data_IF_010125769951
#
_entry.id   IF_010125769951
#
_cell.length_a   1.000
_cell.length_b   1.000
_cell.length_c   1.000
_cell.angle_alpha   90.00
_cell.angle_beta   90.00
_cell.angle_gamma   90.00
#
_symmetry.space_group_name_H-M   'P 1'
#
loop_
_entity.id
_entity.type
_entity.pdbx_description
1 polymer ?
#
# COMPACT_ATOMS: atom_id res chain seq x y z
N UNK A 1 14.20 9.61 -18.15
CA UNK A 1 14.28 9.12 -17.18
C UNK A 1 14.36 7.21 -17.35
N UNK A 2 14.91 6.72 -16.31
CA UNK A 2 15.60 5.18 -16.13
C UNK A 2 14.01 4.61 -15.85
N UNK A 3 13.02 3.79 -16.32
CA UNK A 3 12.07 2.62 -15.92
C UNK A 3 13.19 1.53 -15.09
N UNK A 4 12.47 0.95 -13.78
CA UNK A 4 12.55 -0.48 -13.68
C UNK A 4 11.06 -0.81 -14.07
N UNK A 5 10.93 -2.64 -14.59
CA UNK A 5 10.05 -3.32 -14.79
C UNK A 5 10.07 -4.64 -13.70
N UNK A 6 9.20 -4.80 -12.88
CA UNK A 6 8.96 -5.47 -12.02
C UNK A 6 8.26 -6.65 -12.87
N UNK A 7 8.90 -8.23 -13.01
CA UNK A 7 8.28 -9.20 -13.40
C UNK A 7 8.13 -10.08 -12.68
N UNK A 8 6.43 -10.36 -12.78
CA UNK A 8 6.71 -11.88 -11.97
C UNK A 8 6.90 -13.06 -12.67
N UNK A 9 7.60 -13.61 -12.05
CA UNK A 9 8.34 -15.17 -12.48
C UNK A 9 7.75 -16.48 -12.72
N UNK A 10 6.76 -17.25 -13.82
CA UNK A 10 6.29 -18.31 -13.77
C UNK A 10 7.15 -19.28 -14.68
N UNK A 11 6.90 -20.88 -14.94
CA UNK A 11 8.14 -22.03 -15.31
C UNK A 11 7.49 -22.16 -16.84
N UNK A 12 6.58 -20.88 -17.37
CA UNK A 12 6.69 -20.63 -18.96
C UNK A 12 7.91 -21.20 -19.61
N UNK A 13 9.39 -20.79 -19.58
CA UNK A 13 10.27 -20.87 -19.66
C UNK A 13 10.91 -22.15 -20.35
N UNK A 14 10.86 -22.67 -18.45
CA UNK A 14 11.30 -24.11 -18.35
C UNK A 14 10.46 -25.08 -19.21
N UNK A 15 9.03 -24.90 -18.95
CA UNK A 15 8.12 -25.77 -20.14
C UNK A 15 8.30 -25.59 -21.46
N UNK A 16 8.59 -24.58 -22.47
CA UNK A 16 8.82 -24.40 -23.24
C UNK A 16 10.39 -25.16 -24.07
N UNK A 17 11.67 -24.66 -23.03
CA UNK A 17 12.70 -24.85 -23.35
C UNK A 17 12.82 -26.69 -23.00
N UNK A 18 12.38 -27.29 -22.45
CA UNK A 18 12.56 -28.60 -22.33
C UNK A 18 10.88 -29.64 -21.32
N UNK A 19 9.95 -29.91 -22.42
CA UNK A 19 8.53 -30.14 -22.17
C UNK A 19 8.82 -31.73 -21.29
N UNK A 20 9.96 -31.61 -21.25
CA UNK A 20 10.10 -33.56 -20.49
C UNK A 20 11.49 -33.42 -20.02
N UNK A 21 12.17 -32.76 -19.80
CA UNK A 21 13.68 -32.45 -19.21
C UNK A 21 13.75 -31.47 -17.56
N UNK A 22 14.76 -31.52 -17.11
CA UNK A 22 15.27 -30.56 -16.55
C UNK A 22 16.39 -29.79 -16.73
N UNK A 23 15.76 -28.49 -17.41
CA UNK A 23 16.88 -28.21 -18.62
C UNK A 23 18.10 -27.13 -17.21
N UNK A 24 19.13 -27.04 -17.51
CA UNK A 24 20.48 -25.80 -16.72
C UNK A 24 20.50 -24.97 -17.33
N UNK A 25 20.58 -23.52 -16.10
CA UNK A 25 20.68 -22.31 -17.22
C UNK A 25 21.27 -21.88 -18.00
N UNK A 26 22.32 -22.39 -18.57
CA UNK A 26 23.11 -22.80 -19.60
C UNK A 26 22.56 -22.81 -20.91
N UNK A 27 21.48 -23.96 -20.43
CA UNK A 27 20.44 -24.25 -21.70
C UNK A 27 19.50 -23.62 -22.11
N UNK A 28 18.93 -22.88 -20.85
CA UNK A 28 17.81 -22.13 -20.74
C UNK A 28 18.05 -20.95 -21.45
N UNK A 29 19.44 -20.47 -21.49
CA UNK A 29 20.06 -19.10 -22.22
C UNK A 29 20.21 -19.31 -23.08
N UNK A 30 20.76 -20.65 -24.16
CA UNK A 30 20.83 -20.84 -25.29
C UNK A 30 19.43 -21.18 -25.91
N UNK A 31 18.74 -21.62 -25.11
CA UNK A 31 17.10 -21.37 -25.73
C UNK A 31 16.59 -19.95 -26.13
N UNK A 32 16.76 -19.22 -25.08
CA UNK A 32 16.41 -17.53 -25.01
C UNK A 32 17.30 -16.88 -26.68
N UNK A 33 18.47 -17.78 -26.80
CA UNK A 33 19.16 -16.48 -27.79
C UNK A 33 18.80 -17.35 -28.91
N UNK A 34 18.61 -18.57 -29.10
CA UNK A 34 17.89 -19.41 -30.45
C UNK A 34 16.64 -19.16 -30.75
N UNK A 35 15.77 -18.92 -29.82
CA UNK A 35 14.40 -18.70 -29.92
C UNK A 35 13.88 -17.63 -30.29
N UNK A 36 12.70 -17.27 -30.94
CA UNK A 36 11.49 -16.08 -31.11
C UNK A 36 11.42 -15.79 -29.39
N UNK A 37 11.64 -14.67 -28.98
CA UNK A 37 11.47 -14.00 -27.66
C UNK A 37 10.19 -14.23 -27.55
N UNK A 38 9.24 -13.70 -28.33
CA UNK A 38 7.88 -13.93 -28.38
C UNK A 38 7.23 -15.87 -27.87
N UNK A 39 8.12 -16.64 -28.01
CA UNK A 39 7.96 -17.43 -27.74
C UNK A 39 8.16 -18.32 -26.99
N UNK A 40 9.30 -18.11 -26.45
CA UNK A 40 10.60 -18.64 -25.63
C UNK A 40 10.03 -18.63 -24.18
N UNK A 41 9.17 -17.27 -23.59
CA UNK A 41 7.97 -17.57 -22.29
C UNK A 41 7.73 -16.39 -21.89
N UNK A 42 6.81 -16.38 -21.34
CA UNK A 42 5.09 -15.10 -20.83
C UNK A 42 6.36 -13.64 -20.81
N UNK A 43 7.06 -14.18 -19.63
CA UNK A 43 8.13 -12.86 -19.63
C UNK A 43 8.68 -12.35 -20.55
N UNK A 44 9.28 -13.02 -21.85
CA UNK A 44 9.82 -12.38 -22.81
C UNK A 44 9.14 -11.67 -24.02
N UNK A 45 8.08 -12.35 -23.93
CA UNK A 45 6.94 -11.97 -24.56
C UNK A 45 6.43 -10.59 -24.21
N UNK A 46 6.25 -10.75 -23.21
CA UNK A 46 5.54 -8.98 -23.09
C UNK A 46 6.99 -8.25 -23.01
N UNK A 47 8.46 -8.48 -22.17
CA UNK A 47 9.27 -7.83 -22.63
C UNK A 47 9.63 -7.17 -23.93
N UNK A 48 9.37 -8.21 -25.01
CA UNK A 48 9.47 -7.94 -26.17
C UNK A 48 8.55 -6.35 -26.88
N UNK A 49 7.65 -5.99 -26.32
CA UNK A 49 6.67 -5.22 -26.68
C UNK A 49 7.25 -3.84 -25.26
N UNK A 50 7.58 -3.96 -24.05
CA UNK A 50 7.62 -2.60 -23.31
C UNK A 50 9.06 -2.57 -22.82
N UNK A 51 10.05 -2.88 -23.16
CA UNK A 51 11.77 -3.35 -23.15
C UNK A 51 12.18 -2.07 -23.76
N UNK A 52 12.73 -1.17 -23.09
CA UNK A 52 13.62 -0.03 -23.88
C UNK A 52 14.86 -0.34 -23.43
N UNK A 53 15.89 0.13 -24.08
CA UNK A 53 17.39 0.08 -24.06
C UNK A 53 17.80 0.42 -22.61
N UNK A 54 17.32 1.45 -21.87
CA UNK A 54 17.91 1.51 -20.30
C UNK A 54 16.97 1.49 -19.76
N UNK A 55 16.09 0.20 -19.41
CA UNK A 55 15.24 -0.26 -18.45
C UNK A 55 15.53 -1.01 -17.83
N UNK A 56 16.15 -1.08 -16.55
CA UNK A 56 15.97 -2.10 -15.51
C UNK A 56 15.24 -3.35 -15.39
N UNK A 57 15.70 -4.28 -14.82
CA UNK A 57 14.69 -5.70 -15.11
C UNK A 57 14.92 -6.19 -13.26
N UNK A 58 13.56 -5.89 -12.61
CA UNK A 58 13.47 -7.24 -11.61
C UNK A 58 12.49 -8.43 -12.03
N UNK A 59 13.22 -9.60 -11.47
CA UNK A 59 12.65 -10.44 -11.74
C UNK A 59 12.16 -11.36 -10.15
N UNK A 60 10.83 -11.20 -9.92
CA UNK A 60 10.01 -11.77 -8.86
C UNK A 60 9.98 -13.15 -9.04
N UNK A 61 10.19 -14.46 -8.56
CA UNK A 61 10.31 -15.48 -8.43
C UNK A 61 9.87 -15.98 -7.21
N UNK A 62 9.04 -17.25 -7.08
CA UNK A 62 9.05 -18.10 -6.10
C UNK A 62 10.58 -19.01 -5.51
N UNK A 63 10.01 -19.60 -4.24
CA UNK A 63 11.48 -20.18 -3.86
C UNK A 63 11.49 -21.73 -4.31
N UNK A 64 10.49 -21.88 -5.24
CA UNK A 64 10.38 -22.99 -6.27
C UNK A 64 11.43 -23.13 -7.03
N UNK A 65 12.82 -24.25 -7.09
CA UNK A 65 13.50 -24.45 -8.07
C UNK A 65 13.24 -24.16 -9.39
N UNK A 66 12.58 -24.22 -10.02
CA UNK A 66 12.14 -24.27 -11.68
C UNK A 66 11.64 -22.53 -11.69
N UNK A 67 10.75 -21.80 -10.74
CA UNK A 67 10.56 -20.61 -10.63
C UNK A 67 12.00 -19.52 -10.70
N UNK A 68 13.28 -20.36 -9.94
CA UNK A 68 14.36 -19.52 -9.68
C UNK A 68 15.29 -20.01 -10.95
N UNK A 69 14.94 -21.00 -11.31
CA UNK A 69 15.80 -21.09 -12.66
C UNK A 69 15.75 -20.62 -13.71
N UNK A 70 14.15 -20.18 -14.18
CA UNK A 70 13.85 -19.14 -15.42
C UNK A 70 14.25 -18.03 -14.68
N UNK A 71 14.44 -17.01 -13.49
CA UNK A 71 14.21 -15.52 -13.06
C UNK A 71 15.92 -15.80 -13.45
N UNK A 72 16.66 -16.84 -13.16
CA UNK A 72 18.28 -16.67 -12.94
C UNK A 72 18.36 -16.74 -14.47
N UNK A 73 18.20 -17.35 -15.37
CA UNK A 73 18.12 -17.53 -16.75
C UNK A 73 17.66 -16.30 -17.33
N UNK A 74 16.34 -15.61 -17.59
CA UNK A 74 15.96 -14.44 -17.58
C UNK A 74 16.88 -12.85 -16.85
N UNK A 75 17.45 -13.20 -15.94
CA UNK A 75 18.50 -12.15 -15.19
C UNK A 75 19.56 -12.37 -16.30
N UNK A 76 20.31 -13.46 -16.13
CA UNK A 76 21.56 -13.68 -17.01
C UNK A 76 21.74 -13.43 -18.75
N UNK A 77 20.35 -13.41 -19.28
CA UNK A 77 20.30 -13.32 -20.36
C UNK A 77 20.06 -12.07 -21.00
N UNK A 78 19.38 -11.25 -20.18
CA UNK A 78 18.87 -9.55 -20.38
C UNK A 78 20.07 -8.60 -19.47
N UNK A 79 20.83 -9.13 -18.45
CA UNK A 79 22.11 -8.10 -18.35
C UNK A 79 23.44 -8.24 -19.25
N UNK A 80 23.91 -9.67 -20.06
CA UNK A 80 24.22 -9.61 -21.41
C UNK A 80 24.09 -9.28 -22.45
N UNK A 81 22.66 -7.74 -22.30
CA UNK A 81 22.20 -7.22 -23.04
C UNK A 81 22.06 -5.82 -23.02
N UNK A 82 22.99 -5.87 -21.67
CA UNK A 82 23.28 -4.24 -21.17
C UNK A 82 22.36 -3.88 -20.17
N UNK A 83 20.91 -4.82 -19.72
CA UNK A 83 20.29 -4.38 -19.12
C UNK A 83 20.62 -4.62 -17.74
N UNK A 84 20.17 -3.90 -16.38
CA UNK A 84 20.46 -3.68 -15.11
C UNK A 84 19.51 -4.43 -14.85
N UNK A 85 19.77 -5.82 -14.43
CA UNK A 85 18.98 -7.04 -13.80
C UNK A 85 19.05 -7.38 -12.08
N UNK A 86 18.16 -7.53 -11.61
CA UNK A 86 17.99 -8.26 -10.18
C UNK A 86 16.90 -9.44 -10.44
N UNK A 87 17.50 -9.97 -9.32
CA UNK A 87 16.39 -11.02 -8.82
C UNK A 87 16.31 -11.03 -7.28
N UNK A 88 14.45 -11.27 -6.99
CA UNK A 88 14.08 -11.33 -5.97
C UNK A 88 13.03 -12.45 -5.21
N UNK A 89 13.74 -12.92 -4.22
CA UNK A 89 12.66 -14.63 -4.21
C UNK A 89 11.82 -14.00 -3.07
N UNK A 90 10.80 -14.47 -3.29
CA UNK A 90 9.11 -13.98 -2.86
C UNK A 90 9.23 -15.22 -1.90
N UNK A 91 9.59 -15.06 -0.70
CA UNK A 91 9.43 -16.35 0.30
C UNK A 91 7.65 -17.16 0.82
N UNK A 92 7.63 -18.13 0.84
CA UNK A 92 6.52 -18.88 1.22
C UNK A 92 5.33 -18.73 0.09
N UNK A 93 6.05 -17.79 -1.05
CA UNK A 93 5.28 -18.00 -2.11
C UNK A 93 4.85 -19.96 -2.63
N UNK A 94 4.46 -20.81 -1.88
CA UNK A 94 4.66 -22.18 -2.57
C UNK A 94 3.33 -22.23 -3.02
N UNK A 95 2.80 -23.54 -4.22
CA UNK A 95 1.79 -24.25 -4.17
C UNK A 95 0.91 -25.25 -3.53
N UNK A 96 1.56 -25.18 -2.46
CA UNK A 96 0.14 -25.86 -1.32
C UNK A 96 -0.84 -25.18 -0.78
N UNK A 97 -1.58 -25.48 -0.43
CA UNK A 97 -3.07 -25.07 -0.30
C UNK A 97 -2.97 -24.31 0.30
N UNK A 98 -2.16 -24.76 1.96
CA UNK A 98 -2.45 -23.93 3.18
C UNK A 98 -1.37 -22.81 3.45
N UNK A 99 -0.67 -22.46 2.29
CA UNK A 99 0.67 -21.25 2.19
C UNK A 99 0.23 -20.49 1.53
N UNK A 100 -0.52 -20.35 0.32
CA UNK A 100 -0.46 -19.65 -0.84
C UNK A 100 -0.78 -18.46 -0.35
N UNK A 101 -1.99 -18.15 0.54
CA UNK A 101 -2.29 -16.75 0.91
C UNK A 101 -1.37 -16.09 1.48
N UNK A 102 -0.17 -16.86 2.61
CA UNK A 102 0.73 -16.26 2.77
C UNK A 102 1.74 -15.93 1.70
N UNK A 103 2.19 -16.73 0.78
CA UNK A 103 2.67 -16.73 -0.53
C UNK A 103 2.08 -15.61 -1.13
N UNK A 104 0.86 -14.76 -1.67
CA UNK A 104 0.63 -13.87 -1.95
C UNK A 104 0.66 -12.81 -1.20
N UNK A 105 0.75 -12.77 0.22
CA UNK A 105 0.98 -11.57 1.18
C UNK A 105 2.76 -11.15 1.19
N UNK A 106 3.33 -12.53 0.95
CA UNK A 106 4.66 -12.07 0.84
C UNK A 106 5.02 -11.17 -0.43
N UNK A 107 4.22 -11.66 -1.81
CA UNK A 107 4.19 -11.56 -2.93
C UNK A 107 4.00 -9.53 -3.35
N UNK A 108 2.72 -9.46 -2.42
CA UNK A 108 2.67 -7.82 -2.51
C UNK A 108 3.30 -7.39 -1.39
N UNK A 109 3.96 -7.84 -0.07
CA UNK A 109 5.06 -7.25 0.62
C UNK A 109 6.05 -6.89 -0.56
N UNK A 110 6.54 -7.68 -0.90
CA UNK A 110 7.75 -7.63 -2.30
C UNK A 110 7.54 -6.61 -3.38
N UNK A 111 6.38 -6.75 -3.41
CA UNK A 111 6.09 -5.68 -4.85
C UNK A 111 5.87 -4.16 -4.08
N UNK A 112 5.52 -4.05 -3.28
CA UNK A 112 5.55 -2.96 -2.49
C UNK A 112 7.10 -2.70 -2.07
N UNK A 113 7.90 -3.19 -1.57
CA UNK A 113 8.92 -2.99 -1.42
C UNK A 113 9.82 -2.48 -2.25
N UNK A 114 9.88 -3.70 -3.41
CA UNK A 114 10.57 -3.00 -4.69
C UNK A 114 9.96 -1.59 -5.52
N UNK A 115 8.56 -1.05 -5.48
CA UNK A 115 8.28 0.14 -5.85
C UNK A 115 8.86 1.20 -5.71
N UNK A 116 8.63 1.23 -3.95
CA UNK A 116 9.53 1.85 -3.39
C UNK A 116 10.74 2.19 -2.76
N UNK A 117 11.63 1.25 -3.34
CA UNK A 117 13.09 0.88 -3.49
C UNK A 117 13.36 1.89 -5.26
N UNK A 118 12.56 1.43 -5.79
CA UNK A 118 12.95 2.03 -6.89
C UNK A 118 12.71 3.60 -7.64
N UNK A 119 11.66 4.09 -6.82
CA UNK A 119 11.00 5.20 -6.72
C UNK A 119 11.67 6.18 -6.18
N UNK A 120 12.35 5.74 -4.63
CA UNK A 120 13.18 6.51 -3.96
C UNK A 120 14.74 6.43 -5.04
N UNK A 121 15.25 5.78 -5.81
CA UNK A 121 16.06 5.80 -6.89
C UNK A 121 15.60 7.05 -8.31
N UNK A 122 15.04 7.69 -7.83
CA UNK A 122 14.10 8.46 -9.27
C UNK A 122 14.14 7.61 -10.30
N UNK A 123 13.30 6.38 -10.29
CA UNK A 123 13.16 5.39 -11.55
C UNK A 123 11.36 5.46 -11.53
N UNK A 124 10.97 5.24 -12.54
CA UNK A 124 9.65 4.77 -13.24
C UNK A 124 9.56 3.77 -12.95
N UNK A 125 8.44 3.15 -12.46
CA UNK A 125 8.15 1.64 -11.99
C UNK A 125 6.52 1.46 -12.98
N UNK A 126 7.07 -0.29 -13.42
CA UNK A 126 6.15 -0.84 -14.08
C UNK A 126 5.92 -2.09 -14.04
N UNK A 127 4.83 -2.26 -14.06
CA UNK A 127 4.47 -3.93 -13.29
C UNK A 127 4.45 -4.58 -14.80
N UNK A 128 5.01 -6.07 -15.27
CA UNK A 128 4.42 -7.24 -16.13
C UNK A 128 4.12 -8.16 -15.11
N UNK A 129 2.53 -8.46 -14.87
CA UNK A 129 1.91 -9.09 -14.33
C UNK A 129 1.74 -10.25 -15.08
N UNK A 130 2.48 -10.51 -16.26
CA UNK A 130 2.19 -12.05 -17.46
C UNK A 130 2.72 -13.29 -16.92
N UNK A 131 3.85 -13.23 -15.86
CA UNK A 131 4.64 -14.75 -15.65
C UNK A 131 3.49 -14.61 -14.52
N UNK A 132 3.69 -15.89 -14.09
CA UNK A 132 3.18 -16.50 -12.79
C UNK A 132 1.80 -16.94 -12.72
N UNK A 133 1.38 -17.43 -11.41
CA UNK A 133 -0.63 -17.76 -11.36
C UNK A 133 -1.47 -16.53 -11.43
N UNK A 134 -2.46 -16.97 -11.88
CA UNK A 134 -3.89 -15.92 -11.92
C UNK A 134 -3.61 -15.12 -10.80
N UNK A 135 -3.69 -15.40 -9.89
CA UNK A 135 -4.03 -14.47 -8.43
C UNK A 135 -2.85 -13.71 -8.28
N UNK A 136 -1.93 -14.66 -8.61
CA UNK A 136 -0.40 -13.47 -8.12
C UNK A 136 -0.81 -12.24 -9.78
N UNK A 137 -0.95 -12.29 -10.50
CA UNK A 137 -1.31 -11.65 -11.45
C UNK A 137 -2.21 -10.64 -10.92
N UNK A 138 -3.29 -11.14 -10.62
CA UNK A 138 -4.63 -10.21 -9.86
C UNK A 138 -4.22 -9.54 -8.62
N UNK A 139 -2.83 -9.66 -7.71
CA UNK A 139 -2.51 -8.87 -6.94
C UNK A 139 -1.48 -7.44 -7.23
N UNK A 140 -0.76 -8.33 -7.94
CA UNK A 140 0.03 -7.67 -8.59
C UNK A 140 -0.41 -6.26 -9.57
N UNK A 141 -1.87 -6.52 -10.16
CA UNK A 141 -3.07 -5.39 -10.70
C UNK A 141 -3.30 -4.62 -9.40
N UNK A 142 -3.85 -5.29 -8.64
CA UNK A 142 -4.44 -4.21 -7.28
C UNK A 142 -3.27 -3.72 -6.38
N UNK A 143 -1.66 -3.95 -6.42
CA UNK A 143 -0.81 -3.20 -5.77
C UNK A 143 -0.77 -2.45 -7.04
N UNK A 144 -0.78 -2.43 -8.34
CA UNK A 144 -0.32 -1.15 -9.44
C UNK A 144 -1.61 -0.31 -9.21
N UNK A 145 -2.49 -0.39 -9.16
CA UNK A 145 -3.88 0.52 -9.37
C UNK A 145 -3.99 1.31 -7.90
N UNK A 146 -3.10 0.97 -6.55
CA UNK A 146 -3.13 1.37 -5.63
C UNK A 146 -1.53 2.01 -5.05
N UNK A 147 -0.92 2.07 -6.18
CA UNK A 147 0.44 3.02 -6.23
C UNK A 147 0.70 3.56 -7.10
N UNK A 148 -0.43 3.61 -8.40
CA UNK A 148 -0.61 4.33 -9.21
C UNK A 148 0.62 3.86 -9.86
N UNK A 149 0.92 2.71 -10.65
CA UNK A 149 1.63 1.53 -11.06
C UNK A 149 1.35 1.53 -12.48
N UNK A 150 1.56 1.70 -13.63
CA UNK A 150 1.36 0.92 -14.66
C UNK A 150 1.36 -0.43 -14.71
N UNK A 151 0.25 -1.27 -15.41
CA UNK A 151 0.59 -2.73 -14.78
C UNK A 151 0.23 -3.11 -16.40
N UNK A 152 0.84 -4.17 -17.12
CA UNK A 152 1.06 -4.49 -17.89
C UNK A 152 0.36 -6.33 -18.23
N UNK A 153 -0.06 -6.63 -18.76
CA UNK A 153 -0.39 -8.25 -18.92
C UNK A 153 -0.38 -8.52 -20.34
N UNK A 154 0.13 -9.75 -21.08
CA UNK A 154 -0.23 -10.07 -22.29
C UNK A 154 -1.90 -11.24 -22.08
N UNK A 155 -2.40 -10.68 -23.29
CA UNK A 155 -3.92 -11.25 -23.87
C UNK A 155 -3.40 -12.65 -24.61
N UNK A 156 -3.73 -13.79 -23.84
CA UNK A 156 -3.74 -14.81 -24.55
C UNK A 156 -3.71 -15.15 -25.71
N UNK A 157 -5.47 -14.67 -25.58
CA UNK A 157 -5.82 -15.00 -27.28
C UNK A 157 -5.26 -14.38 -28.52
N UNK A 158 -4.45 -13.07 -28.31
CA UNK A 158 -3.69 -12.35 -29.48
C UNK A 158 -2.63 -12.13 -29.18
N UNK A 159 -1.86 -12.50 -28.26
CA UNK A 159 -0.52 -12.78 -28.40
C UNK A 159 -0.06 -11.19 -27.92
N UNK A 160 -0.56 -10.04 -27.49
CA UNK A 160 -0.38 -8.51 -27.39
C UNK A 160 -0.66 -8.63 -25.84
N UNK A 161 0.42 -7.46 -25.60
CA UNK A 161 0.55 -6.75 -24.35
C UNK A 161 -0.90 -5.35 -24.13
N UNK A 162 -1.34 -5.76 -23.07
CA UNK A 162 -2.46 -4.72 -22.83
C UNK A 162 -1.74 -4.18 -21.73
N UNK A 163 -2.28 -2.65 -21.45
CA UNK A 163 -2.11 -2.42 -20.43
C UNK A 163 -3.32 -2.00 -19.89
N UNK A 164 -2.97 -2.40 -18.28
CA UNK A 164 -4.56 -2.30 -17.59
C UNK A 164 -4.71 -0.16 -17.65
N UNK A 165 -5.97 0.26 -17.86
CA UNK A 165 -6.02 1.46 -18.39
C UNK A 165 -6.37 2.38 -16.71
N UNK A 166 -5.83 2.87 -16.85
CA UNK A 166 -5.41 3.98 -15.24
C UNK A 166 -7.78 4.16 -14.86
N UNK A 167 -7.43 3.69 -13.77
CA UNK A 167 -8.91 4.07 -13.51
C UNK A 167 -9.20 5.50 -13.12
N UNK A 168 -10.29 5.78 -13.18
CA UNK A 168 -10.67 7.14 -12.50
C UNK A 168 -11.45 6.97 -11.34
N UNK A 169 -10.64 6.36 -10.27
CA UNK A 169 -11.52 6.60 -8.79
C UNK A 169 -10.23 6.46 -8.00
N UNK A 170 -10.35 7.40 -6.80
CA UNK A 170 -9.71 7.72 -5.44
C UNK A 170 -10.22 6.79 -4.07
N UNK A 171 -8.89 6.24 -3.50
CA UNK A 171 -9.12 5.52 -2.62
C UNK A 171 -10.00 6.26 -1.76
N UNK A 172 -10.70 5.91 -0.94
CA UNK A 172 -11.22 6.38 0.46
C UNK A 172 -10.42 5.80 1.43
N UNK A 173 -9.26 6.70 1.73
CA UNK A 173 -8.71 5.79 3.32
C UNK A 173 -8.97 6.49 4.40
N UNK A 174 -10.51 7.20 4.68
CA UNK A 174 -11.03 7.52 5.73
C UNK A 174 -11.41 6.38 6.89
N UNK A 175 -11.52 5.30 6.62
CA UNK A 175 -12.10 4.07 7.05
C UNK A 175 -10.70 3.38 7.73
N UNK A 176 -9.52 3.66 7.32
CA UNK A 176 -8.08 3.06 7.45
C UNK A 176 -7.38 3.63 8.45
N UNK A 177 -7.78 5.49 8.31
CA UNK A 177 -6.76 6.00 8.94
C UNK A 177 -7.65 6.13 10.48
N UNK A 178 -8.54 5.68 10.55
CA UNK A 178 -9.33 5.70 11.92
C UNK A 178 -9.07 4.09 12.21
N UNK A 179 -8.58 2.97 12.02
CA UNK A 179 -8.04 1.82 12.45
C UNK A 179 -6.77 1.54 12.04
N UNK A 180 -5.91 2.83 11.69
CA UNK A 180 -4.48 2.65 11.33
C UNK A 180 -3.79 2.28 12.64
N UNK A 181 -3.61 2.42 13.76
CA UNK A 181 -3.52 1.77 15.18
C UNK A 181 -3.59 0.15 15.49
N UNK A 182 -4.41 -0.05 14.76
CA UNK A 182 -5.04 -1.64 14.65
C UNK A 182 -4.33 -2.16 13.17
N UNK A 183 -4.53 -1.75 12.64
CA UNK A 183 -3.76 -1.88 11.01
C UNK A 183 -2.66 -2.31 11.23
N UNK A 184 -1.79 -1.35 12.11
CA UNK A 184 0.01 -1.44 12.05
C UNK A 184 -0.17 -2.72 12.88
N UNK A 185 -1.02 -3.06 14.21
CA UNK A 185 -0.48 -4.29 15.19
C UNK A 185 -0.68 -5.22 14.56
N UNK A 186 -1.39 -5.25 13.36
CA UNK A 186 -1.75 -6.82 12.46
C UNK A 186 -0.76 -6.68 11.13
N UNK A 187 -0.09 -5.71 11.03
CA UNK A 187 1.08 -5.89 9.63
C UNK A 187 2.60 -7.00 9.94
N UNK A 188 2.43 -6.55 11.67
CA UNK A 188 3.49 -7.55 12.27
C UNK A 188 2.87 -9.10 12.54
N UNK A 189 3.92 -9.78 13.94
CA UNK A 189 3.20 -10.78 14.67
C UNK A 189 1.34 -11.37 14.33
N UNK A 190 0.88 -10.45 13.80
CA UNK A 190 -0.71 -10.75 14.13
C UNK A 190 -1.30 -10.49 15.41
N UNK A 191 -2.64 -10.59 15.96
CA UNK A 191 -2.60 -10.44 17.26
C UNK A 191 -4.11 -11.70 17.03
N UNK A 192 -3.97 -11.92 19.03
CA UNK A 192 -4.70 -12.73 19.00
C UNK A 192 -6.30 -12.87 18.80
N UNK A 193 -6.67 -14.22 18.22
CA UNK A 193 -8.16 -14.33 17.50
C UNK A 193 -9.27 -14.01 18.97
N UNK A 194 -9.09 -14.28 20.26
CA UNK A 194 -9.39 -13.61 21.60
C UNK A 194 -9.78 -12.44 21.94
N UNK A 195 -8.41 -11.79 21.49
CA UNK A 195 -8.44 -10.24 21.88
C UNK A 195 -9.04 -9.49 20.97
N UNK A 196 -9.34 -9.52 19.38
CA UNK A 196 -9.99 -8.57 18.68
C UNK A 196 -11.79 -9.37 18.31
N UNK A 197 -12.62 -9.21 18.71
CA UNK A 197 -13.73 -9.24 18.13
C UNK A 197 -13.66 -8.64 16.63
N UNK A 198 -13.61 -9.66 15.82
CA UNK A 198 -14.08 -8.79 14.27
C UNK A 198 -15.20 -8.41 13.83
N UNK A 199 -16.34 -8.88 14.47
CA UNK A 199 -17.54 -8.53 14.34
C UNK A 199 -17.83 -6.62 14.93
N UNK A 200 -17.07 -6.18 15.84
CA UNK A 200 -16.66 -5.04 15.80
C UNK A 200 -16.72 -4.04 15.15
N UNK A 201 -15.95 -4.77 14.20
CA UNK A 201 -15.10 -3.94 13.17
C UNK A 201 -16.09 -3.09 11.90
N UNK A 202 -15.44 -2.45 11.09
CA UNK A 202 -16.73 -1.92 9.89
C UNK A 202 -16.46 -3.31 8.87
N UNK A 203 -17.19 -3.72 8.07
CA UNK A 203 -17.01 -5.22 7.23
C UNK A 203 -15.85 -4.29 6.24
N UNK A 204 -15.17 -3.34 5.70
CA UNK A 204 -14.04 -3.14 4.94
C UNK A 204 -12.84 -3.45 5.65
N UNK A 205 -12.87 -2.83 6.99
CA UNK A 205 -11.49 -3.37 7.67
C UNK A 205 -11.91 -5.24 8.04
N UNK A 206 -12.69 -5.53 8.24
CA UNK A 206 -12.90 -6.92 8.56
C UNK A 206 -12.43 -7.87 7.41
N UNK A 207 -12.78 -7.21 6.35
CA UNK A 207 -12.34 -7.56 4.57
C UNK A 207 -10.60 -8.18 4.82
N UNK A 208 -10.13 -6.77 5.53
CA UNK A 208 -8.53 -7.07 4.94
C UNK A 208 -7.93 -7.83 5.80
N UNK A 209 -8.59 -8.35 6.82
CA UNK A 209 -8.64 -8.95 7.65
C UNK A 209 -8.47 -10.80 7.51
N UNK A 210 -7.45 -11.76 7.65
CA UNK A 210 -6.89 -12.93 8.12
C UNK A 210 -7.05 -13.83 9.12
N UNK A 211 -7.60 -14.72 9.29
CA UNK A 211 -7.03 -15.69 10.52
C UNK A 211 -6.42 -16.84 10.39
N UNK A 212 -4.88 -17.13 10.92
CA UNK A 212 -4.34 -18.30 10.84
C UNK A 212 -4.01 -19.02 12.75
N UNK A 213 -4.17 -20.14 12.83
CA UNK A 213 -3.80 -20.86 13.81
C UNK A 213 -3.85 -20.10 15.10
N UNK A 214 -4.94 -19.15 15.08
CA UNK A 214 -6.02 -18.44 16.00
C UNK A 214 -5.72 -17.63 16.89
N UNK A 215 -4.47 -16.49 15.28
CA UNK A 215 -4.00 -15.21 15.06
C UNK A 215 -4.61 -14.69 14.04
N UNK A 216 -4.75 -12.98 14.04
CA UNK A 216 -5.65 -12.31 12.89
C UNK A 216 -4.54 -11.38 12.38
N UNK A 217 -3.94 -11.53 11.01
CA UNK A 217 -3.08 -10.78 10.56
C UNK A 217 -4.54 -10.12 9.51
N UNK A 218 -3.22 -9.29 8.46
CA UNK A 218 -3.88 -8.94 6.99
C UNK A 218 -3.63 -9.77 6.03
N UNK A 219 -4.63 -9.74 5.71
CA UNK A 219 -4.92 -10.52 4.27
C UNK A 219 -4.19 -9.74 3.63
N UNK A 220 -3.29 -10.50 2.05
CA UNK A 220 -3.00 -9.85 1.28
C UNK A 220 -3.35 -8.43 0.42
N UNK A 221 -4.53 -8.60 0.45
CA UNK A 221 -5.68 -7.15 0.64
C UNK A 221 -5.13 -6.39 1.43
N UNK A 222 -5.36 -6.55 2.72
CA UNK A 222 -5.03 -5.61 3.63
C UNK A 222 -3.77 -4.70 3.62
N UNK A 223 -2.55 -5.72 3.36
CA UNK A 223 -1.01 -5.45 3.43
C UNK A 223 -0.90 -4.40 2.26
N UNK A 224 -1.32 -4.59 1.02
CA UNK A 224 -1.68 -3.71 0.34
C UNK A 224 -2.22 -2.34 0.21
N UNK A 225 -3.60 -2.50 0.46
CA UNK A 225 -4.07 -1.87 0.78
C UNK A 225 -3.96 -0.59 2.30
N UNK A 226 -2.92 -1.17 3.02
CA UNK A 226 -2.05 -0.45 4.42
C UNK A 226 -0.90 -0.32 3.94
N UNK A 227 -0.23 -0.83 3.13
CA UNK A 227 0.98 -0.10 2.56
C UNK A 227 0.90 1.18 1.90
N UNK A 228 -0.22 1.22 0.88
CA UNK A 228 -1.00 2.38 0.33
C UNK A 228 -0.77 3.40 0.62
N UNK A 229 -2.25 3.08 1.87
CA UNK A 229 -2.03 4.01 2.86
C UNK A 229 -1.06 4.82 3.70
N UNK A 230 -0.48 4.39 3.95
CA UNK A 230 0.74 4.73 4.52
C UNK A 230 2.07 5.59 3.80
N UNK A 231 2.36 4.74 2.64
CA UNK A 231 2.95 6.12 1.64
C UNK A 231 1.97 7.31 1.20
N UNK A 232 0.76 7.09 0.99
CA UNK A 232 -0.30 8.23 0.71
C UNK A 232 0.46 9.33 1.66
N UNK A 233 0.07 8.60 3.11
CA UNK A 233 0.53 9.66 4.44
C UNK A 233 1.77 10.28 4.11
N UNK A 234 2.88 9.38 3.74
CA UNK A 234 4.16 9.86 3.47
C UNK A 234 4.73 11.00 2.39
N UNK A 235 4.21 10.75 1.19
CA UNK A 235 3.71 11.74 0.31
C UNK A 235 2.65 13.05 0.44
N UNK A 236 2.07 12.80 1.41
CA UNK A 236 0.95 14.41 1.26
C UNK A 236 1.68 15.24 2.59
N UNK A 237 1.86 16.54 1.49
CA UNK A 237 2.43 17.29 1.81
C UNK A 237 1.70 17.67 3.68
N UNK A 238 2.81 18.39 4.75
CA UNK A 238 2.01 18.59 6.01
C UNK A 238 1.02 20.22 5.56
N UNK A 239 0.08 20.40 6.12
CA UNK A 239 -0.64 21.33 6.03
C UNK A 239 -0.32 22.29 7.39
N UNK A 240 -0.68 23.67 7.27
CA UNK A 240 0.09 24.48 7.98
C UNK A 240 -1.31 24.13 9.22
N UNK A 241 -1.18 23.78 10.17
CA UNK A 241 -1.94 23.71 11.71
C UNK A 241 -2.17 24.84 12.89
N UNK A 242 -3.38 24.96 13.23
CA UNK A 242 -3.08 26.61 13.49
C UNK A 242 -4.42 26.15 14.97
N UNK A 243 -3.26 26.68 16.54
CA UNK A 243 -4.24 26.34 17.73
C UNK A 243 -5.22 27.67 18.27
N UNK A 244 -6.24 27.35 18.21
CA UNK A 244 -7.04 28.18 18.77
C UNK A 244 -6.52 28.30 20.42
N UNK A 245 -7.07 29.29 21.47
CA UNK A 245 -6.46 29.60 22.72
C UNK A 245 -6.71 28.21 23.59
N UNK A 246 -8.21 27.80 23.86
CA UNK A 246 -8.43 26.44 24.21
C UNK A 246 -7.55 25.66 24.06
N UNK A 247 -8.00 25.66 22.48
CA UNK A 247 -7.20 23.63 21.90
C UNK A 247 -5.70 23.68 22.67
N UNK A 248 -5.08 24.84 22.34
CA UNK A 248 -3.77 25.15 22.99
C UNK A 248 -3.55 24.98 24.44
N UNK A 249 -4.19 25.61 25.49
CA UNK A 249 -4.58 25.30 27.07
C UNK A 249 -4.13 24.09 27.32
N UNK A 250 -5.41 23.39 26.66
CA UNK A 250 -6.00 21.58 26.50
C UNK A 250 -4.78 20.79 26.55
N UNK A 251 -3.93 21.24 24.95
CA UNK A 251 -2.69 20.31 24.63
C UNK A 251 -1.46 20.20 25.54
N UNK A 252 -1.07 21.94 26.06
CA UNK A 252 -0.25 22.21 26.95
C UNK A 252 -0.55 21.09 28.48
N UNK A 253 -1.68 21.42 29.05
CA UNK A 253 -2.25 19.93 30.24
C UNK A 253 -1.99 19.03 30.15
N UNK A 254 -1.98 18.56 28.45
CA UNK A 254 -2.00 16.97 28.27
C UNK A 254 -1.12 15.66 28.77
N UNK A 255 -0.91 14.68 29.07
CA UNK A 255 0.20 14.33 29.32
C UNK A 255 0.83 13.65 28.24
N UNK A 256 2.16 13.12 27.86
CA UNK A 256 3.05 13.12 26.71
C UNK A 256 2.00 11.72 25.69
N UNK A 257 1.68 11.04 26.59
CA UNK A 257 0.83 9.41 25.97
C UNK A 257 -0.29 10.44 24.87
N UNK A 258 -1.19 11.54 25.51
CA UNK A 258 -2.19 11.63 24.83
C UNK A 258 -2.05 12.99 24.14
N UNK A 259 -0.55 13.85 24.59
CA UNK A 259 -0.14 14.63 22.82
C UNK A 259 -0.02 13.69 22.06
N UNK A 260 0.64 12.74 21.77
CA UNK A 260 1.42 11.51 20.63
C UNK A 260 -0.11 11.32 19.66
N UNK A 261 -1.40 10.92 20.80
CA UNK A 261 -2.69 10.62 20.06
C UNK A 261 -3.02 11.87 19.42
N UNK A 262 -3.08 13.30 19.89
CA UNK A 262 -3.35 14.50 19.08
C UNK A 262 -2.60 14.18 17.99
N UNK A 263 -0.82 13.87 17.79
CA UNK A 263 -0.33 14.19 16.62
C UNK A 263 -0.63 13.35 15.95
N UNK A 264 -1.17 12.38 15.93
CA UNK A 264 -1.58 11.30 15.02
C UNK A 264 -2.50 11.44 14.41
N UNK A 265 -3.43 12.18 15.35
CA UNK A 265 -4.97 12.26 14.62
C UNK A 265 -4.68 13.85 13.65
N UNK A 266 -3.83 14.34 14.16
CA UNK A 266 -3.48 16.16 13.39
C UNK A 266 -2.71 15.41 12.03
N UNK A 267 -1.90 14.55 11.68
CA UNK A 267 -1.35 13.45 10.85
C UNK A 267 -2.48 13.21 9.90
N UNK A 268 -3.47 12.54 10.29
CA UNK A 268 -4.51 11.69 9.60
C UNK A 268 -5.40 12.80 8.78
N UNK A 269 -5.62 14.05 9.79
CA UNK A 269 -6.30 15.03 9.25
C UNK A 269 -5.87 15.98 7.89
N UNK A 270 -4.16 15.70 7.80
CA UNK A 270 -3.06 16.30 6.41
C UNK A 270 -3.97 15.38 5.39
N UNK A 271 -4.38 14.54 5.14
CA UNK A 271 -5.05 13.74 4.14
C UNK A 271 -6.84 14.43 3.78
N UNK A 272 -6.86 14.85 2.79
CA UNK A 272 -8.38 15.02 2.22
C UNK A 272 -9.25 14.98 2.23
N UNK A 273 -9.22 13.43 2.21
CA UNK A 273 -10.34 12.14 2.14
C UNK A 273 -10.54 12.09 3.50
N UNK A 274 -9.80 12.03 4.56
CA UNK A 274 -9.90 11.91 6.35
C UNK A 274 -10.48 13.09 6.21
N UNK A 275 -10.83 14.56 6.00
CA UNK A 275 -11.52 15.33 6.24
C UNK A 275 -12.99 15.14 5.74
N UNK A 276 -13.10 14.80 4.36
CA UNK A 276 -14.10 15.30 3.78
C UNK A 276 -15.07 13.72 3.90
N UNK A 277 -14.64 12.88 4.42
CA UNK A 277 -15.38 11.49 4.58
C UNK A 277 -15.16 10.77 6.22
N UNK A 278 -13.88 10.96 7.03
CA UNK A 278 -14.08 10.40 8.05
C UNK A 278 -13.79 11.63 8.97
N UNK A 279 -14.12 13.40 9.05
CA UNK A 279 -14.75 13.54 10.09
C UNK A 279 -16.31 14.01 9.84
N UNK A 280 -17.17 14.81 11.02
CA UNK A 280 -18.36 14.08 10.74
C UNK A 280 -18.37 16.16 10.93
N UNK A 281 -18.80 16.76 10.51
CA UNK A 281 -19.48 18.04 10.51
C UNK A 281 -20.66 18.53 11.74
N UNK A 282 -20.33 19.39 12.53
CA UNK A 282 -21.28 20.36 13.61
C UNK A 282 -22.10 20.75 13.21
N UNK A 283 -23.57 20.88 13.72
CA UNK A 283 -25.13 21.07 13.24
C UNK A 283 -24.74 22.45 13.43
N UNK A 284 -24.98 23.60 12.76
CA UNK A 284 -25.03 25.10 12.60
C UNK A 284 -23.49 25.72 12.87
N UNK A 285 -22.50 24.93 12.40
CA UNK A 285 -21.26 25.01 12.57
C UNK A 285 -20.42 25.43 11.34
N UNK A 286 -19.23 26.13 11.14
CA UNK A 286 -18.25 25.52 10.36
C UNK A 286 -17.43 24.68 10.65
N UNK A 287 -17.37 24.09 11.96
CA UNK A 287 -16.74 23.08 12.61
C UNK A 287 -16.61 21.67 12.31
N UNK A 288 -15.82 20.97 12.28
CA UNK A 288 -16.04 19.37 11.90
C UNK A 288 -15.72 18.98 13.31
N UNK A 289 -15.18 17.83 13.77
CA UNK A 289 -14.97 16.60 15.01
C UNK A 289 -14.41 15.26 14.05
N UNK A 290 -12.91 15.38 14.56
CA UNK A 290 -12.48 13.26 14.07
C UNK A 290 -11.89 13.43 15.01
N UNK A 291 -11.21 12.28 15.20
CA UNK A 291 -12.17 11.14 15.01
C UNK A 291 -13.58 10.54 15.32
N UNK A 292 -14.03 9.80 14.42
CA UNK A 292 -15.48 9.22 14.95
C UNK A 292 -15.21 8.16 15.58
N UNK A 293 -16.41 7.55 16.41
CA UNK A 293 -16.30 6.04 16.95
C UNK A 293 -15.78 5.63 18.17
N UNK A 294 -15.05 4.64 18.43
CA UNK A 294 -14.59 4.43 20.26
C UNK A 294 -12.87 5.03 20.71
N UNK A 295 -12.20 5.99 19.48
CA UNK A 295 -10.98 6.35 19.95
C UNK A 295 -11.62 7.74 21.20
N UNK A 296 -10.92 7.68 22.30
CA UNK A 296 -11.06 8.67 23.40
C UNK A 296 -10.76 10.36 22.91
N UNK A 297 -9.71 10.40 22.46
CA UNK A 297 -9.62 11.91 21.62
C UNK A 297 -10.33 11.92 21.05
N UNK A 298 -10.84 13.87 20.68
CA UNK A 298 -11.35 14.43 19.62
C UNK A 298 -10.62 15.58 19.45
N UNK A 299 -10.79 16.01 18.55
CA UNK A 299 -10.00 17.45 17.05
C UNK A 299 -11.06 18.00 17.07
N UNK A 300 -11.63 18.70 17.42
CA UNK A 300 -12.86 20.09 16.95
C UNK A 300 -11.96 20.90 15.52
N UNK A 301 -12.31 20.67 14.74
CA UNK A 301 -11.53 21.46 13.93
C UNK A 301 -11.92 22.73 12.78
N UNK A 302 -11.77 23.44 11.96
CA UNK A 302 -12.66 23.80 10.59
C UNK A 302 -10.97 23.70 9.38
N UNK A 303 -11.52 24.09 8.15
CA UNK A 303 -10.43 24.38 6.84
C UNK A 303 -10.98 25.62 7.02
N UNK A 304 -9.49 26.51 6.94
CA UNK A 304 -9.56 27.94 6.28
C UNK A 304 -7.88 28.07 5.69
N UNK A 305 -8.41 28.73 4.69
CA UNK A 305 -7.57 28.53 3.73
C UNK A 305 -6.59 27.33 3.14
N UNK A 306 -5.40 27.41 3.11
CA UNK A 306 -4.19 26.31 3.10
C UNK A 306 -4.36 25.18 4.23
N UNK A 307 -4.92 25.90 5.49
CA UNK A 307 -4.64 25.08 6.65
C UNK A 307 -5.67 25.04 7.67
N UNK A 308 -5.32 24.10 8.67
CA UNK A 308 -6.48 23.52 9.21
C UNK A 308 -6.32 24.66 10.90
N UNK A 309 -7.62 24.75 11.42
CA UNK A 309 -7.21 25.35 12.61
C UNK A 309 -8.43 25.14 13.27
N UNK A 310 -7.60 24.51 14.45
CA UNK A 310 -7.94 23.41 15.50
C UNK A 310 -8.56 24.33 16.92
N UNK A 311 -9.97 24.09 16.71
CA UNK A 311 -10.46 24.82 17.96
C UNK A 311 -10.79 24.71 19.30
N UNK A 312 -10.75 23.70 19.42
CA UNK A 312 -10.94 22.38 21.03
C UNK A 312 -10.13 21.40 20.51
N UNK A 313 -10.22 20.69 21.15
CA UNK A 313 -9.42 19.03 21.92
C UNK A 313 -10.41 18.53 23.25
N UNK A 314 -10.59 17.83 23.13
CA UNK A 314 -10.94 17.00 23.87
C UNK A 314 -11.16 15.34 24.36
N UNK A 315 -11.81 14.78 25.00
CA UNK A 315 -11.13 12.91 25.63
C UNK A 315 -13.22 12.96 25.70
N UNK A 316 -13.92 11.60 25.24
CA UNK A 316 -14.59 11.13 25.85
C UNK A 316 -15.11 10.76 27.53
N UNK A 317 -13.86 10.14 27.68
CA UNK A 317 -13.67 9.68 29.35
C UNK A 317 -13.68 10.80 30.08
N UNK A 318 -13.31 11.73 30.03
CA UNK A 318 -13.64 12.91 30.80
C UNK A 318 -14.78 13.75 30.88
N UNK A 319 -15.51 13.99 30.04
CA UNK A 319 -16.75 14.47 29.57
C UNK A 319 -16.74 15.82 29.19
N UNK A 320 -15.35 16.30 28.57
CA UNK A 320 -14.94 17.43 27.49
C UNK A 320 -15.64 17.38 26.18
N UNK A 321 -15.86 16.35 26.00
CA UNK A 321 -16.70 16.73 23.97
C UNK A 321 -18.10 16.49 24.53
N UNK A 322 -18.73 16.12 25.84
CA UNK A 322 -19.84 16.23 25.55
C UNK A 322 -20.83 18.34 25.74
N UNK A 323 -19.36 18.43 26.96
CA UNK A 323 -19.43 19.94 26.95
C UNK A 323 -19.06 20.82 26.39
N UNK A 324 -18.55 20.29 25.15
CA UNK A 324 -18.38 21.19 23.93
C UNK A 324 -19.73 21.91 22.74
N UNK A 325 -20.06 20.70 22.92
CA UNK A 325 -21.58 20.82 22.46
C UNK A 325 -22.75 21.42 22.85
N UNK A 326 -22.49 21.53 24.07
CA UNK A 326 -23.33 22.66 25.35
C UNK A 326 -22.97 23.95 25.31
N UNK A 327 -21.97 24.13 25.18
CA UNK A 327 -21.31 25.39 24.77
C UNK A 327 -21.17 26.53 23.83
N UNK A 328 -21.63 25.55 22.81
CA UNK A 328 -21.90 26.28 21.05
C UNK A 328 -20.97 26.76 21.27
N UNK A 329 -19.76 25.62 20.37
CA UNK A 329 -18.51 26.38 19.99
C UNK A 329 -18.68 26.62 18.69
N UNK A 330 -18.36 27.90 17.88
CA UNK A 330 -18.00 28.18 16.83
C UNK A 330 -16.63 29.10 16.38
N UNK A 331 -16.09 28.32 15.74
CA UNK A 331 -14.52 28.61 14.31
C UNK A 331 -14.83 30.03 14.53
N UNK A 332 -15.93 31.39 14.74
CA UNK A 332 -15.94 32.48 13.92
C UNK A 332 -15.54 33.29 15.32
N UNK A 333 -15.54 32.78 16.62
CA UNK A 333 -14.49 33.73 17.72
C UNK A 333 -13.51 33.64 17.62
N UNK A 334 -12.74 34.31 16.75
CA UNK A 334 -11.41 34.67 16.57
C UNK A 334 -10.46 35.20 17.70
N UNK A 335 -10.56 34.13 18.37
CA UNK A 335 -9.38 34.78 19.27
C UNK A 335 -8.10 34.76 18.76
N UNK A 336 -7.07 34.62 18.93
CA UNK A 336 -4.99 34.41 18.75
C UNK A 336 -4.97 33.29 18.29
N UNK A 337 -4.56 32.94 16.99
CA UNK A 337 -4.45 31.86 16.66
C UNK A 337 -2.71 31.40 16.83
N UNK A 338 -2.04 30.28 17.24
CA UNK A 338 -1.40 30.14 17.21
C UNK A 338 -0.44 28.54 16.52
N UNK A 339 0.41 28.82 15.57
CA UNK A 339 0.67 28.59 14.77
C UNK A 339 1.06 27.15 15.70
N UNK A 340 1.28 25.51 15.71
CA UNK A 340 1.30 24.31 15.66
C UNK A 340 2.80 24.47 15.03
N UNK A 341 3.86 24.09 15.25
CA UNK A 341 4.72 24.12 15.04
C UNK A 341 5.97 22.77 15.45
N UNK A 342 5.23 21.65 16.28
CA UNK A 342 5.69 20.43 16.54
C UNK A 342 5.71 19.70 15.49
N UNK A 343 6.67 18.39 15.11
CA UNK A 343 6.52 17.34 14.43
C UNK A 343 5.52 16.30 14.59
N UNK A 344 4.65 15.95 13.73
CA UNK A 344 3.67 15.25 13.99
C UNK A 344 3.26 14.38 12.36
#
# INVERSE_FOLDING_TARGET
>A
MVRTILNTVGTSLVRNASPSGSPDVAELIRFLALTDLRKASAETNALCHLLREDDALVFLHSETPESHLCARALAEFFKNRGHETRMVCVRDLSYREADFRLGLRALVGTLVACIKEEQARGREVLINATGGFKAEGAYATLVGLLFNVPVYYIYEAFQRVVQMPPLPIDWDYSVIAEHEDLLHSLSGEGRSRFELVRSTLPKEISSLLEERENRIFLSPAGVAVFEAYLEKVRRTPKIPVYFGKRALEWYQKANATTQERIRRILRRLCLPEVRRSGAKKLKNSRCFVYPQGHQNERVLFCEKDEGLIVCALAQHSDRSYDRLFDEGLSCEKRGKLVPFEEDF
#
